data_IF_631025845055
#
_entry.id   IF_631025845055
#
_cell.length_a   1.000
_cell.length_b   1.000
_cell.length_c   1.000
_cell.angle_alpha   90.00
_cell.angle_beta   90.00
_cell.angle_gamma   90.00
#
_symmetry.space_group_name_H-M   'P 1'
#
loop_
_entity.id
_entity.type
_entity.pdbx_description
1 polymer ?
#
# COMPACT_ATOMS: atom_id res chain seq x y z
N UNK A 1 4.82 -15.11 -0.50
CA UNK A 1 5.32 -15.44 -1.64
C UNK A 1 6.32 -16.73 -1.56
N UNK A 2 7.93 -15.63 -1.18
CA UNK A 2 9.03 -16.40 -0.75
C UNK A 2 9.34 -17.17 0.75
N UNK A 3 8.15 -16.38 1.88
CA UNK A 3 7.80 -17.54 3.24
C UNK A 3 7.33 -18.43 2.68
N UNK A 4 6.17 -18.82 2.53
CA UNK A 4 5.18 -19.81 1.65
C UNK A 4 5.90 -20.89 0.84
N UNK A 5 7.05 -20.22 0.16
CA UNK A 5 7.72 -21.42 -0.55
C UNK A 5 8.76 -22.31 0.52
N UNK A 6 9.21 -21.26 1.19
CA UNK A 6 10.10 -21.89 2.18
C UNK A 6 9.42 -22.96 3.12
N UNK A 7 8.51 -22.63 3.43
CA UNK A 7 7.24 -24.07 3.94
C UNK A 7 7.69 -25.80 3.77
N UNK A 8 7.61 -25.71 2.59
CA UNK A 8 7.94 -26.80 1.48
C UNK A 8 9.36 -27.53 2.19
N UNK A 9 10.50 -26.70 2.42
CA UNK A 9 11.83 -27.19 2.78
C UNK A 9 11.54 -27.26 4.72
N UNK A 10 12.74 -28.05 4.57
CA UNK A 10 12.74 -28.28 6.12
C UNK A 10 13.77 -27.09 6.82
N UNK A 11 13.02 -26.44 7.65
CA UNK A 11 13.42 -25.46 8.44
C UNK A 11 14.78 -25.64 9.28
N UNK A 12 15.91 -25.10 9.77
CA UNK A 12 16.58 -25.53 10.10
C UNK A 12 16.98 -24.13 11.53
N UNK A 13 16.74 -24.46 13.06
CA UNK A 13 16.75 -23.58 14.19
C UNK A 13 18.05 -23.94 15.12
N UNK A 14 18.72 -23.04 15.42
CA UNK A 14 19.34 -23.09 16.77
C UNK A 14 19.23 -22.38 17.62
N UNK A 15 18.69 -22.71 18.69
CA UNK A 15 18.33 -22.53 20.03
C UNK A 15 19.65 -22.63 21.46
N UNK A 16 20.16 -22.10 21.61
CA UNK A 16 21.04 -21.50 23.03
C UNK A 16 20.70 -21.13 24.14
N UNK A 17 20.49 -22.15 25.68
CA UNK A 17 19.72 -21.72 26.79
C UNK A 17 20.60 -21.61 27.76
N UNK A 18 20.19 -20.69 29.01
CA UNK A 18 21.11 -21.49 30.11
C UNK A 18 19.50 -20.89 30.85
N UNK A 19 19.32 -22.15 31.48
CA UNK A 19 17.90 -21.94 32.26
C UNK A 19 19.22 -22.62 34.17
N UNK A 20 18.80 -21.96 35.23
CA UNK A 20 18.76 -22.34 36.21
C UNK A 20 17.45 -21.94 37.67
N UNK A 21 17.56 -23.34 37.91
CA UNK A 21 16.19 -23.75 38.23
C UNK A 21 16.67 -23.88 40.06
N UNK A 22 16.19 -23.69 41.10
CA UNK A 22 16.17 -23.99 42.53
C UNK A 22 15.03 -24.98 43.17
N UNK A 23 15.01 -26.11 43.26
CA UNK A 23 13.97 -26.72 43.88
C UNK A 23 14.48 -26.81 44.96
N UNK A 24 12.85 -26.12 46.10
CA UNK A 24 13.04 -26.27 47.34
C UNK A 24 12.24 -27.76 47.46
N UNK A 25 12.20 -27.89 49.12
CA UNK A 25 12.10 -28.92 50.15
C UNK A 25 10.77 -29.29 49.77
N UNK A 26 9.86 -29.32 48.82
CA UNK A 26 8.29 -29.57 49.03
C UNK A 26 8.00 -31.31 48.39
N UNK A 27 7.34 -32.30 49.59
CA UNK A 27 7.18 -33.15 49.56
C UNK A 27 6.60 -33.75 48.10
N UNK A 28 8.00 -35.07 47.70
CA UNK A 28 7.44 -35.40 46.92
C UNK A 28 7.95 -36.95 46.74
N UNK A 29 7.56 -38.21 46.47
CA UNK A 29 7.43 -39.44 46.99
C UNK A 29 8.56 -40.21 46.31
N UNK A 30 9.54 -39.40 46.03
CA UNK A 30 10.66 -40.65 45.51
C UNK A 30 12.26 -39.97 45.73
N UNK A 31 13.19 -40.39 46.70
CA UNK A 31 14.18 -40.54 46.13
C UNK A 31 14.65 -38.93 46.98
N UNK A 32 15.76 -38.91 48.05
CA UNK A 32 16.58 -38.35 48.87
C UNK A 32 15.93 -36.41 48.50
N UNK A 33 15.23 -36.14 49.54
CA UNK A 33 14.95 -34.56 49.47
C UNK A 33 16.24 -33.67 49.79
N UNK A 34 16.92 -33.28 48.72
CA UNK A 34 17.93 -32.31 48.38
C UNK A 34 17.33 -30.86 48.05
N UNK A 35 17.66 -29.89 48.69
CA UNK A 35 17.56 -28.63 48.15
C UNK A 35 18.37 -28.01 47.26
N UNK A 36 18.26 -28.33 46.10
CA UNK A 36 19.72 -27.80 45.01
C UNK A 36 18.91 -26.61 44.14
N UNK A 37 20.64 -25.94 44.05
CA UNK A 37 19.67 -25.18 42.67
C UNK A 37 20.48 -25.83 41.59
N UNK A 38 19.95 -26.22 40.51
CA UNK A 38 20.31 -27.07 39.21
C UNK A 38 20.56 -25.44 38.23
N UNK A 39 21.64 -25.89 37.44
CA UNK A 39 22.08 -25.21 36.41
C UNK A 39 21.98 -26.19 34.73
N UNK A 40 21.24 -25.67 33.81
CA UNK A 40 21.11 -26.41 32.73
C UNK A 40 21.64 -25.67 31.52
N UNK A 41 22.92 -25.77 30.58
CA UNK A 41 23.03 -25.17 29.70
C UNK A 41 22.75 -26.00 28.58
N UNK A 42 21.88 -25.51 27.26
CA UNK A 42 21.10 -26.27 26.14
C UNK A 42 21.99 -25.38 25.30
N UNK A 43 22.65 -26.55 24.19
CA UNK A 43 22.70 -25.88 22.71
C UNK A 43 21.72 -27.08 21.41
N UNK A 44 21.12 -26.51 21.18
CA UNK A 44 20.47 -27.40 20.02
C UNK A 44 19.89 -26.94 19.08
N UNK A 45 20.07 -28.00 17.86
CA UNK A 45 20.04 -27.29 16.48
C UNK A 45 18.83 -28.46 16.56
N UNK A 46 17.08 -27.95 16.07
CA UNK A 46 16.32 -28.16 15.32
C UNK A 46 16.26 -28.36 14.16
N UNK A 47 15.14 -29.19 13.04
CA UNK A 47 15.41 -29.23 12.24
C UNK A 47 13.95 -29.91 12.19
N UNK A 48 13.07 -28.88 11.33
CA UNK A 48 11.19 -29.01 11.51
C UNK A 48 10.85 -29.21 10.01
N UNK A 49 9.99 -30.12 9.76
CA UNK A 49 9.37 -30.49 8.19
C UNK A 49 8.19 -30.91 8.31
N UNK A 50 7.10 -30.00 7.72
CA UNK A 50 5.79 -30.87 7.35
C UNK A 50 5.56 -31.60 5.91
N UNK A 51 5.18 -32.79 5.81
CA UNK A 51 4.98 -33.19 4.86
C UNK A 51 3.46 -32.80 4.42
N UNK A 52 3.36 -32.29 3.15
CA UNK A 52 2.50 -31.76 2.49
C UNK A 52 1.36 -33.04 1.84
N UNK A 53 1.12 -34.00 2.60
CA UNK A 53 0.47 -35.02 2.09
C UNK A 53 -0.68 -34.50 0.98
N UNK A 54 -1.66 -33.90 2.28
CA UNK A 54 -3.12 -33.38 1.83
C UNK A 54 -3.41 -32.12 0.56
N UNK A 55 -2.08 -31.23 0.85
CA UNK A 55 -1.76 -30.37 -0.33
C UNK A 55 -2.23 -28.99 0.58
N UNK A 56 -2.21 -29.12 1.50
CA UNK A 56 -2.69 -27.55 2.76
C UNK A 56 -1.47 -27.05 2.34
N UNK A 57 -0.31 -26.84 1.96
CA UNK A 57 1.03 -26.12 1.64
C UNK A 57 0.52 -25.79 0.54
N UNK A 58 0.35 -26.42 -0.49
CA UNK A 58 0.39 -26.17 -1.99
C UNK A 58 -0.51 -25.12 -1.79
N UNK A 59 -1.86 -25.04 -1.51
CA UNK A 59 -3.28 -24.86 -0.88
C UNK A 59 -2.84 -23.00 -0.44
N UNK A 60 -2.21 -23.15 0.43
CA UNK A 60 -1.86 -22.47 1.11
C UNK A 60 -0.76 -21.09 0.34
N UNK A 61 0.51 -21.43 -0.54
CA UNK A 61 1.16 -20.88 -1.41
C UNK A 61 -0.31 -20.44 -2.81
N UNK A 62 -0.93 -21.32 -3.21
CA UNK A 62 -1.99 -20.66 -3.97
C UNK A 62 -2.37 -19.62 -4.06
N UNK A 63 -2.95 -19.67 -2.19
CA UNK A 63 -3.20 -18.42 -1.95
C UNK A 63 -2.67 -17.43 -2.23
N UNK A 64 -1.07 -17.46 -1.39
CA UNK A 64 -0.62 -16.79 -1.13
C UNK A 64 -0.34 -15.88 -2.53
N UNK A 65 -0.55 -16.47 -3.59
CA UNK A 65 0.38 -16.54 -5.01
C UNK A 65 -0.86 -15.14 -5.91
N UNK A 66 -1.78 -15.36 -5.40
CA UNK A 66 -3.35 -14.78 -5.56
C UNK A 66 -3.07 -13.88 -5.16
N UNK A 67 -3.50 -13.40 -3.89
CA UNK A 67 -3.38 -12.38 -3.48
C UNK A 67 -2.03 -11.63 -3.75
N UNK A 68 -0.91 -11.99 -4.02
CA UNK A 68 0.07 -10.90 -4.56
C UNK A 68 0.01 -10.49 -5.74
N UNK A 69 -0.52 -11.35 -6.56
CA UNK A 69 -1.15 -11.08 -7.95
C UNK A 69 -2.45 -9.82 -7.86
N UNK A 70 -2.82 -10.36 -6.84
CA UNK A 70 -4.11 -8.76 -6.80
C UNK A 70 -3.43 -7.98 -6.43
N UNK A 71 -2.16 -7.75 -5.08
CA UNK A 71 -2.03 -6.39 -4.89
C UNK A 71 -0.79 -6.02 -6.35
N UNK A 72 -0.51 -6.34 -7.31
CA UNK A 72 -0.20 -5.81 -8.34
C UNK A 72 -1.45 -5.11 -9.48
N UNK A 73 -2.36 -6.23 -9.92
CA UNK A 73 -3.11 -5.48 -10.03
C UNK A 73 -3.96 -4.49 -9.64
N UNK A 74 -3.79 -4.10 -8.48
CA UNK A 74 -4.31 -2.87 -7.39
C UNK A 74 -3.20 -1.89 -8.06
N UNK A 75 -2.10 -1.93 -7.77
CA UNK A 75 -1.24 -1.23 -8.17
C UNK A 75 -1.28 -0.28 -9.57
N UNK A 76 -1.73 -1.30 -10.79
CA UNK A 76 -1.68 -0.77 -11.88
C UNK A 76 -3.15 0.28 -11.87
N UNK A 77 -3.95 -0.59 -11.07
CA UNK A 77 -5.56 0.53 -11.06
C UNK A 77 -4.82 1.56 -10.14
N UNK A 78 -4.34 1.97 -9.38
CA UNK A 78 -3.88 2.78 -8.32
C UNK A 78 -3.26 4.15 -9.52
N UNK A 79 -2.33 3.33 -9.92
CA UNK A 79 -1.22 4.03 -11.05
C UNK A 79 -1.98 4.59 -12.19
N UNK A 80 -3.22 4.11 -13.00
CA UNK A 80 -4.14 4.66 -13.76
C UNK A 80 -4.94 5.31 -13.43
N UNK A 81 -5.39 5.27 -12.27
CA UNK A 81 -6.25 6.74 -11.80
C UNK A 81 -5.79 7.45 -11.10
N UNK A 82 -4.26 7.54 -10.30
CA UNK A 82 -3.02 8.85 -10.30
C UNK A 82 -2.90 9.42 -11.79
N UNK A 83 -2.46 8.51 -12.56
CA UNK A 83 -2.35 9.31 -14.33
C UNK A 83 -3.88 9.98 -14.65
N UNK A 84 -4.80 9.18 -14.36
CA UNK A 84 -6.26 9.85 -14.91
C UNK A 84 -6.47 11.32 -14.14
N UNK A 85 -6.22 11.32 -12.48
CA UNK A 85 -6.32 12.59 -12.42
C UNK A 85 -5.30 13.14 -12.49
N UNK A 86 -4.20 13.14 -12.66
CA UNK A 86 -3.15 14.18 -13.17
C UNK A 86 -3.49 14.57 -14.36
N UNK A 87 -3.98 13.99 -15.32
CA UNK A 87 -4.43 14.31 -16.95
C UNK A 87 -5.87 15.47 -16.45
N UNK A 88 -6.65 15.32 -15.84
CA UNK A 88 -7.86 15.74 -15.42
C UNK A 88 -7.03 17.56 -14.87
N UNK A 89 -6.90 17.05 -14.03
CA UNK A 89 -5.81 18.26 -13.48
C UNK A 89 -5.06 19.21 -14.39
N UNK A 90 -4.34 19.00 -14.83
CA UNK A 90 -3.83 19.33 -16.03
C UNK A 90 -4.33 20.26 -17.47
N UNK A 91 -5.54 19.14 -17.68
CA UNK A 91 -6.31 20.11 -18.68
C UNK A 91 -7.54 20.65 -18.17
N UNK A 92 -7.84 21.13 -16.77
CA UNK A 92 -8.35 21.74 -16.12
C UNK A 92 -7.84 22.91 -15.85
N UNK A 93 -6.42 22.80 -15.20
CA UNK A 93 -5.76 24.15 -15.51
C UNK A 93 -5.66 24.84 -16.51
N UNK A 94 -5.21 24.07 -17.79
CA UNK A 94 -5.20 24.63 -19.15
C UNK A 94 -6.82 25.13 -19.46
N UNK A 95 -7.54 24.69 -19.13
CA UNK A 95 -9.37 25.94 -19.21
C UNK A 95 -8.81 27.11 -18.61
N UNK A 96 -8.17 26.79 -17.65
CA UNK A 96 -8.30 27.96 -16.56
C UNK A 96 -7.40 29.38 -17.14
N UNK A 97 -6.38 28.65 -17.94
CA UNK A 97 -5.54 29.55 -18.32
C UNK A 97 -6.25 30.24 -19.10
N UNK A 98 -6.74 29.46 -20.17
CA UNK A 98 -7.54 30.09 -21.70
C UNK A 98 -8.71 31.33 -21.11
N UNK A 99 -9.56 30.77 -19.85
CA UNK A 99 -10.54 31.79 -19.37
C UNK A 99 -9.86 33.21 -18.51
N UNK A 100 -8.68 33.25 -18.04
CA UNK A 100 -7.75 34.00 -17.94
C UNK A 100 -7.45 34.86 -18.77
N UNK A 101 -6.91 34.60 -19.74
CA UNK A 101 -6.80 35.63 -21.06
C UNK A 101 -8.00 36.18 -21.77
N UNK A 102 -9.07 35.21 -21.28
CA UNK A 102 -10.16 35.40 -22.75
C UNK A 102 -10.23 37.00 -21.38
N UNK A 103 -10.24 36.57 -19.87
CA UNK A 103 -10.73 37.78 -19.11
C UNK A 103 -9.95 39.15 -19.06
N UNK A 104 -8.56 38.60 -19.12
CA UNK A 104 -7.80 39.75 -19.26
C UNK A 104 -7.74 40.92 -19.90
N UNK A 105 -8.23 40.34 -21.97
CA UNK A 105 -9.01 41.08 -22.59
C UNK A 105 -10.44 41.47 -22.45
N UNK A 106 -11.04 40.69 -21.47
CA UNK A 106 -12.28 41.81 -21.11
C UNK A 106 -12.13 42.69 -20.47
N UNK A 107 -10.76 42.83 -19.68
CA UNK A 107 -10.49 43.92 -17.79
C UNK A 107 -10.45 45.04 -19.00
N UNK A 108 -9.06 44.89 -19.63
CA UNK A 108 -8.74 45.99 -21.15
C UNK A 108 -10.08 46.70 -22.03
N UNK A 109 -10.75 46.11 -22.34
CA UNK A 109 -12.51 46.71 -22.55
C UNK A 109 -12.77 47.49 -21.35
N UNK A 110 -13.36 46.66 -20.54
CA UNK A 110 -13.96 47.34 -19.61
C UNK A 110 -13.49 48.59 -18.99
N UNK A 111 -11.63 48.77 -18.85
CA UNK A 111 -11.12 50.21 -18.72
C UNK A 111 -11.19 51.16 -19.36
N UNK A 112 -11.23 50.23 -20.75
CA UNK A 112 -11.74 51.24 -21.94
C UNK A 112 -12.97 52.27 -21.99
N UNK A 113 -13.82 51.10 -21.88
CA UNK A 113 -15.31 51.77 -22.02
C UNK A 113 -15.46 52.33 -20.28
N UNK A 114 -14.68 52.30 -19.55
CA UNK A 114 -14.78 53.33 -18.14
C UNK A 114 -14.25 54.70 -18.52
N UNK A 115 -13.09 54.75 -19.23
CA UNK A 115 -12.44 55.81 -19.49
C UNK A 115 -12.97 56.74 -20.76
N UNK A 116 -13.56 56.07 -21.87
CA UNK A 116 -15.06 56.85 -22.32
C UNK A 116 -16.17 57.22 -21.93
N UNK A 117 -16.41 56.55 -21.05
CA UNK A 117 -17.50 57.01 -20.26
C UNK A 117 -17.40 58.63 -19.35
N UNK A 118 -16.52 58.07 -18.40
CA UNK A 118 -15.49 59.36 -17.72
C UNK A 118 -15.22 60.40 -18.90
N UNK A 119 -14.79 60.30 -19.75
CA UNK A 119 -15.10 62.04 -21.04
C UNK A 119 -15.98 61.98 -21.49
N UNK A 120 -17.33 61.24 -21.56
CA UNK A 120 -18.59 61.56 -21.45
C UNK A 120 -19.41 62.46 -20.51
N UNK A 121 -18.86 61.64 -19.09
CA UNK A 121 -19.21 62.88 -17.93
C UNK A 121 -18.78 64.15 -17.84
N UNK A 122 -17.58 64.31 -18.25
CA UNK A 122 -16.69 65.56 -18.59
C UNK A 122 -17.29 66.33 -18.89
N UNK A 123 -17.48 65.89 -20.61
CA UNK A 123 -17.99 66.94 -21.69
C UNK A 123 -19.97 67.13 -21.34
N UNK A 124 -20.45 66.80 -20.16
CA UNK A 124 -21.99 66.51 -19.66
C UNK A 124 -22.67 65.99 -20.59
N UNK A 125 -22.57 65.01 -20.95
CA UNK A 125 -23.11 64.17 -22.07
C UNK A 125 -24.10 63.13 -21.37
N UNK A 126 -23.41 62.30 -20.37
CA UNK A 126 -23.42 61.17 -19.36
C UNK A 126 -23.34 61.34 -18.18
N UNK A 127 -24.40 60.92 -17.47
CA UNK A 127 -24.35 61.18 -15.61
C UNK A 127 -23.42 60.11 -14.80
N UNK A 128 -23.32 60.47 -13.93
CA UNK A 128 -22.39 59.72 -12.75
C UNK A 128 -22.72 58.53 -12.62
N UNK A 129 -24.11 58.11 -12.72
CA UNK A 129 -24.70 56.95 -12.40
C UNK A 129 -23.79 56.32 -13.70
N UNK A 130 -24.14 56.61 -14.53
CA UNK A 130 -23.17 55.55 -16.06
C UNK A 130 -21.62 55.23 -15.83
N UNK A 131 -21.08 56.34 -15.14
CA UNK A 131 -19.42 56.28 -14.90
C UNK A 131 -19.52 54.79 -13.92
N UNK A 132 -20.35 55.16 -12.74
CA UNK A 132 -20.57 54.00 -11.37
C UNK A 132 -20.86 52.55 -11.64
N UNK A 133 -21.41 52.88 -12.95
CA UNK A 133 -21.81 51.62 -12.91
C UNK A 133 -20.35 50.58 -14.44
N UNK A 134 -20.42 51.42 -15.13
CA UNK A 134 -18.85 50.56 -15.41
C UNK A 134 -17.93 50.49 -14.65
N UNK A 135 -17.24 51.36 -13.67
CA UNK A 135 -16.85 51.31 -13.10
C UNK A 135 -17.00 49.46 -11.44
N UNK A 136 -18.15 49.47 -11.49
CA UNK A 136 -18.34 48.48 -11.09
C UNK A 136 -18.48 47.20 -11.84
N UNK A 137 -18.66 47.40 -12.88
CA UNK A 137 -18.09 46.55 -14.37
C UNK A 137 -16.76 46.33 -13.84
N UNK A 138 -15.89 47.02 -14.59
CA UNK A 138 -14.82 47.05 -14.57
C UNK A 138 -13.70 46.18 -13.31
N UNK A 139 -14.29 46.44 -11.76
CA UNK A 139 -14.05 46.13 -10.52
C UNK A 139 -14.55 44.32 -10.49
N UNK A 140 -15.64 44.26 -10.86
CA UNK A 140 -16.33 42.97 -10.74
C UNK A 140 -15.43 42.13 -11.67
N UNK A 141 -14.68 42.50 -12.87
CA UNK A 141 -14.19 41.55 -13.30
C UNK A 141 -12.59 41.14 -12.98
N UNK A 142 -12.13 42.46 -12.74
CA UNK A 142 -10.72 42.19 -11.80
C UNK A 142 -10.74 41.37 -10.58
N UNK A 143 -11.98 41.14 -9.30
CA UNK A 143 -12.37 40.32 -8.57
C UNK A 143 -12.41 39.09 -9.43
N UNK A 144 -12.77 38.56 -10.29
CA UNK A 144 -13.26 37.70 -11.22
C UNK A 144 -11.68 36.77 -12.22
N UNK A 145 -10.94 37.63 -11.96
CA UNK A 145 -9.69 37.96 -12.41
C UNK A 145 -8.63 37.05 -11.16
N UNK A 146 -8.66 37.43 -10.10
CA UNK A 146 -7.78 37.01 -8.68
C UNK A 146 -8.43 35.79 -8.57
N UNK A 147 -10.11 35.53 -8.22
CA UNK A 147 -10.89 34.20 -8.03
C UNK A 147 -9.95 33.10 -9.35
N UNK A 148 -9.72 33.55 -10.45
CA UNK A 148 -9.10 32.49 -11.21
C UNK A 148 -7.76 32.27 -11.14
N UNK A 149 -7.21 33.18 -10.63
CA UNK A 149 -5.41 33.02 -10.03
C UNK A 149 -5.31 32.17 -9.33
N UNK A 150 -6.43 32.40 -8.09
CA UNK A 150 -6.79 31.27 -7.12
C UNK A 150 -6.70 29.96 -7.65
N UNK A 151 -7.88 29.80 -8.07
CA UNK A 151 -7.95 28.39 -8.81
C UNK A 151 -6.69 27.88 -9.70
N UNK A 152 -6.35 28.51 -10.19
CA UNK A 152 -4.83 27.91 -10.93
C UNK A 152 -3.45 27.35 -10.01
N UNK A 153 -3.79 28.18 -8.90
CA UNK A 153 -2.77 28.01 -8.38
C UNK A 153 -3.15 26.96 -7.24
N UNK A 154 -4.19 25.92 -7.17
CA UNK A 154 -5.22 25.12 -6.42
C UNK A 154 -4.76 24.13 -7.49
N UNK A 155 -4.73 23.72 -8.72
CA UNK A 155 -4.44 23.49 -9.37
C UNK A 155 -3.12 22.51 -10.00
N UNK A 156 -2.05 23.89 -9.64
CA UNK A 156 -0.99 23.92 -9.77
C UNK A 156 -0.55 22.65 -8.74
N UNK A 157 -1.00 23.45 -7.54
CA UNK A 157 -0.61 22.16 -6.11
C UNK A 157 -0.82 21.46 -5.84
N UNK A 158 -2.23 20.72 -7.08
CA UNK A 158 -2.71 19.38 -6.71
C UNK A 158 -1.67 18.39 -7.80
N UNK A 159 -1.23 19.38 -8.96
CA UNK A 159 -0.36 18.69 -9.82
C UNK A 159 0.82 18.29 -9.42
N UNK A 160 1.51 18.96 -8.44
CA UNK A 160 2.26 18.84 -7.56
C UNK A 160 2.68 18.01 -6.60
N UNK A 161 1.68 17.97 -5.88
CA UNK A 161 1.14 16.76 -4.36
C UNK A 161 0.93 15.26 -5.52
N UNK A 162 0.59 15.07 -6.79
CA UNK A 162 0.49 14.41 -7.65
C UNK A 162 1.68 13.56 -8.35
N UNK A 163 2.63 14.36 -8.40
CA UNK A 163 4.08 14.95 -8.75
C UNK A 163 5.09 14.07 -7.96
N UNK A 164 4.23 14.00 -6.81
CA UNK A 164 5.47 13.62 -5.13
C UNK A 164 6.41 15.20 -5.23
N UNK A 165 6.43 15.99 -5.66
CA UNK A 165 6.44 17.12 -5.16
C UNK A 165 6.37 18.38 -3.85
N UNK A 166 7.20 19.00 -3.75
CA UNK A 166 6.32 20.21 -2.71
C UNK A 166 5.53 21.16 -3.56
N UNK A 167 4.37 21.67 -3.43
CA UNK A 167 3.91 22.71 -4.11
C UNK A 167 4.78 24.26 -4.05
N UNK A 168 5.48 24.55 -3.03
CA UNK A 168 6.47 25.98 -3.35
C UNK A 168 7.41 25.47 -3.89
N UNK A 169 8.37 24.24 -4.91
CA UNK A 169 9.09 23.97 -5.67
C UNK A 169 8.57 24.03 -7.28
N UNK A 170 7.37 23.48 -7.56
CA UNK A 170 6.48 23.03 -8.93
C UNK A 170 5.79 24.55 -9.85
N UNK A 171 6.14 24.52 -10.48
CA UNK A 171 5.73 26.15 -11.57
C UNK A 171 5.53 25.72 -12.92
N UNK A 172 4.18 25.43 -13.67
CA UNK A 172 3.55 25.34 -14.73
C UNK A 172 3.75 26.61 -15.40
N UNK A 173 4.21 26.98 -16.55
CA UNK A 173 3.99 27.77 -17.21
C UNK A 173 2.71 28.23 -17.77
N UNK A 174 1.77 29.16 -17.78
CA UNK A 174 0.68 29.23 -18.55
C UNK A 174 0.93 29.30 -20.33
N UNK A 175 -0.22 28.59 -20.27
CA UNK A 175 0.45 28.26 -22.14
C UNK A 175 -0.81 27.88 -23.09
N UNK A 176 -1.19 28.98 -24.23
CA UNK A 176 -2.14 28.65 -25.14
C UNK A 176 -2.64 27.29 -25.87
N UNK A 177 -1.96 26.58 -25.99
CA UNK A 177 -1.97 25.08 -26.71
C UNK A 177 -2.93 24.23 -25.82
N UNK A 178 -3.87 23.98 -25.88
CA UNK A 178 -4.52 22.66 -25.67
C UNK A 178 -4.21 21.61 -26.32
N UNK A 179 -4.01 20.60 -25.59
CA UNK A 179 -3.48 19.27 -25.89
C UNK A 179 -4.43 18.30 -26.82
N UNK A 180 -3.86 18.13 -28.14
CA UNK A 180 -4.84 17.08 -28.45
C UNK A 180 -5.22 15.80 -27.84
N UNK A 181 -6.78 15.67 -27.60
CA UNK A 181 -7.00 14.59 -26.87
C UNK A 181 -6.80 13.11 -28.08
N UNK A 182 -6.48 12.07 -27.18
CA UNK A 182 -6.42 10.90 -28.20
C UNK A 182 -7.69 10.60 -28.60
N UNK A 183 -8.45 9.77 -29.49
CA UNK A 183 -9.27 8.99 -30.15
C UNK A 183 -9.45 7.63 -29.11
N UNK A 184 -10.90 7.34 -28.65
CA UNK A 184 -11.07 6.51 -27.86
C UNK A 184 -11.34 5.24 -28.98
N UNK A 185 -10.84 3.99 -29.40
CA UNK A 185 -11.24 3.07 -29.80
C UNK A 185 -12.40 2.28 -29.59
N UNK A 186 -13.68 1.95 -30.68
CA UNK A 186 -14.73 1.82 -30.07
C UNK A 186 -14.49 0.29 -29.55
N UNK A 187 -14.01 -0.53 -28.18
CA UNK A 187 -13.80 -1.54 -27.59
C UNK A 187 -15.29 -2.48 -27.20
N UNK A 188 -15.03 -3.56 -27.65
CA UNK A 188 -15.89 -4.34 -27.41
C UNK A 188 -16.18 -4.65 -25.61
N UNK A 189 -17.49 -4.65 -25.16
CA UNK A 189 -17.66 -4.88 -23.35
C UNK A 189 -16.95 -5.64 -22.87
N UNK A 190 -16.41 -7.13 -23.60
CA UNK A 190 -15.81 -8.49 -23.09
C UNK A 190 -14.18 -8.14 -22.93
N UNK A 191 -14.10 -7.42 -23.81
CA UNK A 191 -12.28 -7.05 -23.75
C UNK A 191 -11.99 -5.73 -23.10
N UNK A 192 -12.63 -4.98 -22.59
CA UNK A 192 -12.84 -4.19 -21.42
C UNK A 192 -12.54 -4.86 -20.15
N UNK A 193 -13.13 -6.16 -19.93
CA UNK A 193 -13.02 -6.75 -18.50
C UNK A 193 -12.03 -7.28 -18.22
N UNK A 194 -10.71 -8.01 -19.91
CA UNK A 194 -9.92 -8.26 -19.51
C UNK A 194 -8.61 -7.84 -19.36
N UNK A 195 -9.13 -5.99 -19.81
CA UNK A 195 -8.38 -5.31 -19.54
C UNK A 195 -8.21 -4.20 -18.48
N UNK A 196 -9.15 -4.41 -17.17
CA UNK A 196 -9.83 -3.75 -16.12
C UNK A 196 -8.58 -4.19 -15.28
N UNK A 197 -7.94 -3.93 -14.78
CA UNK A 197 -6.82 -4.16 -13.27
C UNK A 197 -7.29 -4.74 -12.25
N UNK A 198 -8.50 -3.35 -11.94
CA UNK A 198 -9.26 -3.71 -10.72
C UNK A 198 -10.20 -5.23 -11.25
N UNK A 199 -10.83 -5.33 -11.81
CA UNK A 199 -11.52 -6.64 -12.20
C UNK A 199 -10.90 -8.08 -12.33
N UNK A 200 -9.40 -7.90 -12.53
CA UNK A 200 -8.55 -8.68 -12.42
C UNK A 200 -7.95 -9.03 -10.62
N UNK A 201 -8.09 -7.84 -10.11
CA UNK A 201 -7.91 -8.02 -8.53
C UNK A 201 -8.58 -8.61 -7.60
N UNK A 202 -9.94 -8.31 -8.38
CA UNK A 202 -11.06 -8.92 -8.03
C UNK A 202 -11.25 -10.74 -8.36
N UNK A 203 -11.03 -10.93 -9.56
CA UNK A 203 -10.75 -12.36 -9.74
C UNK A 203 -9.58 -12.83 -8.79
N UNK A 204 -8.57 -12.47 -8.57
CA UNK A 204 -7.23 -12.86 -8.36
C UNK A 204 -7.51 -13.11 -6.21
N UNK A 205 -8.48 -12.20 -5.79
CA UNK A 205 -8.74 -12.31 -4.35
C UNK A 205 -9.82 -13.37 -4.06
N UNK A 206 -10.71 -13.68 -5.53
CA UNK A 206 -11.56 -14.47 -5.74
C UNK A 206 -11.02 -16.15 -5.75
N UNK A 207 -9.74 -16.83 -6.42
CA UNK A 207 -8.87 -17.44 -6.22
C UNK A 207 -8.36 -17.91 -4.88
N UNK A 208 -7.65 -16.72 -4.19
CA UNK A 208 -7.35 -16.90 -3.01
C UNK A 208 -8.17 -17.54 -2.11
N UNK A 209 -9.17 -16.59 -2.22
CA UNK A 209 -10.57 -17.23 -1.12
C UNK A 209 -11.23 -18.55 -1.44
N UNK A 210 -10.81 -18.84 -2.54
CA UNK A 210 -10.74 -20.39 -3.04
C UNK A 210 -10.00 -21.37 -2.17
N UNK A 211 -8.70 -20.85 -3.03
CA UNK A 211 -7.36 -21.89 -2.34
C UNK A 211 -7.48 -21.47 -0.83
N UNK A 212 -7.63 -20.89 0.33
CA UNK A 212 -8.08 -20.63 1.66
C UNK A 212 -9.14 -21.97 2.01
N UNK A 213 -10.04 -22.38 1.05
CA UNK A 213 -11.36 -23.45 1.61
C UNK A 213 -10.66 -24.50 1.29
N UNK A 214 -9.49 -25.06 0.33
CA UNK A 214 -8.71 -26.37 0.32
C UNK A 214 -7.75 -26.16 1.62
N UNK A 215 -7.57 -25.39 2.31
CA UNK A 215 -6.48 -25.06 3.07
C UNK A 215 -7.26 -26.00 4.19
N UNK A 216 -8.87 -25.10 4.88
CA UNK A 216 -9.52 -25.65 5.32
C UNK A 216 -9.89 -26.79 5.44
N UNK A 217 -10.62 -27.70 4.33
CA UNK A 217 -10.59 -28.74 4.01
C UNK A 217 -9.29 -29.71 4.44
N UNK A 218 -8.46 -29.15 4.00
CA UNK A 218 -6.96 -29.79 4.26
C UNK A 218 -6.86 -30.14 5.55
N UNK A 219 -7.67 -29.37 7.12
CA UNK A 219 -7.12 -29.33 7.90
C UNK A 219 -8.07 -30.22 8.83
N UNK A 220 -9.29 -31.17 8.19
CA UNK A 220 -9.70 -32.32 8.46
C UNK A 220 -8.90 -33.45 8.63
N UNK A 221 -7.70 -33.66 7.80
CA UNK A 221 -6.91 -34.11 7.87
C UNK A 221 -5.53 -34.50 8.73
N UNK A 222 -5.03 -35.60 9.31
CA UNK A 222 -3.89 -35.37 10.01
C UNK A 222 -2.63 -34.59 8.98
N UNK A 223 -2.27 -33.88 10.09
CA UNK A 223 -1.10 -33.26 9.88
C UNK A 223 0.25 -34.47 10.04
N UNK A 224 0.79 -34.45 9.22
CA UNK A 224 2.43 -35.01 9.31
C UNK A 224 3.34 -34.40 9.02
N UNK A 225 4.15 -34.30 10.83
CA UNK A 225 5.44 -33.51 10.89
C UNK A 225 6.53 -34.48 10.99
N UNK A 226 7.71 -34.04 10.85
CA UNK A 226 9.00 -34.92 11.24
C UNK A 226 9.90 -34.05 11.61
N UNK A 227 9.94 -33.96 13.27
CA UNK A 227 10.64 -33.14 13.71
C UNK A 227 12.44 -34.22 13.82
N UNK A 228 13.52 -33.34 13.67
CA UNK A 228 14.46 -34.26 14.21
C UNK A 228 15.46 -33.02 14.76
N UNK A 229 16.54 -33.57 15.99
CA UNK A 229 17.04 -32.08 17.10
C UNK A 229 18.12 -32.70 17.44
N UNK A 230 19.46 -32.24 17.28
CA UNK A 230 20.71 -32.67 17.82
C UNK A 230 21.18 -31.46 18.79
N UNK A 231 22.01 -31.97 19.77
CA UNK A 231 22.39 -30.85 20.35
C UNK A 231 23.79 -31.41 22.08
N UNK A 232 23.88 -30.64 22.37
CA UNK A 232 24.26 -30.55 23.74
C UNK A 232 23.71 -30.39 25.15
N UNK A 233 23.71 -30.72 26.45
CA UNK A 233 22.84 -30.22 27.38
C UNK A 233 23.86 -30.55 28.72
N UNK A 234 24.57 -29.76 29.36
CA UNK A 234 25.20 -29.97 30.36
C UNK A 234 24.48 -29.42 31.52
N UNK A 235 25.17 -29.75 33.13
CA UNK A 235 25.09 -28.84 34.17
C UNK A 235 26.19 -27.99 35.02
N UNK A 236 27.50 -27.95 34.18
CA UNK A 236 28.50 -27.11 34.17
C UNK A 236 28.75 -26.90 32.88
N UNK A 237 29.43 -25.29 33.01
CA UNK A 237 29.48 -24.58 32.01
C UNK A 237 31.19 -24.99 31.31
N UNK A 238 32.03 -25.78 32.20
CA UNK A 238 33.23 -26.38 31.52
C UNK A 238 32.95 -27.47 30.66
N UNK A 239 32.45 -28.40 30.83
CA UNK A 239 32.20 -29.48 29.59
C UNK A 239 31.13 -29.53 28.89
N UNK A 240 30.23 -28.64 28.40
CA UNK A 240 29.65 -28.47 28.03
C UNK A 240 29.30 -28.60 26.36
N UNK A 241 30.43 -29.08 25.61
CA UNK A 241 30.77 -29.08 24.62
C UNK A 241 31.28 -30.37 24.60
N UNK A 242 31.24 -31.73 25.27
CA UNK A 242 31.64 -32.80 25.13
C UNK A 242 31.01 -34.38 24.45
N UNK A 243 31.40 -35.22 23.89
CA UNK A 243 31.22 -36.01 23.49
C UNK A 243 29.70 -37.10 24.22
N UNK A 244 30.28 -37.51 25.59
CA UNK A 244 28.83 -37.74 26.47
C UNK A 244 27.28 -36.78 26.56
N UNK A 245 27.71 -35.62 26.85
CA UNK A 245 27.07 -34.71 26.57
C UNK A 245 25.70 -34.56 25.51
N UNK A 246 26.16 -35.20 24.47
CA UNK A 246 25.43 -35.05 23.23
C UNK A 246 24.34 -35.87 23.09
N UNK A 247 23.25 -35.13 22.69
CA UNK A 247 22.05 -35.99 22.58
C UNK A 247 21.11 -36.07 20.86
N UNK A 248 20.95 -36.74 20.45
CA UNK A 248 19.66 -36.59 19.27
C UNK A 248 18.53 -37.13 19.24
N UNK A 249 17.52 -36.55 18.70
CA UNK A 249 16.14 -37.28 18.72
C UNK A 249 15.68 -36.68 17.31
N UNK A 250 15.00 -38.26 16.88
CA UNK A 250 14.13 -38.01 15.75
C UNK A 250 12.53 -38.24 16.42
N UNK A 251 11.36 -37.51 15.68
CA UNK A 251 10.19 -37.53 16.47
C UNK A 251 9.01 -37.29 15.12
N UNK A 252 8.74 -38.27 14.29
CA UNK A 252 7.48 -37.89 13.64
C UNK A 252 6.21 -38.05 14.51
N UNK A 253 5.35 -36.80 14.54
CA UNK A 253 4.92 -36.44 14.98
C UNK A 253 3.32 -36.24 14.18
N UNK A 254 2.22 -37.32 14.26
CA UNK A 254 1.14 -37.23 13.60
C UNK A 254 -0.16 -36.83 14.50
N UNK A 255 -1.36 -35.23 14.08
CA UNK A 255 -1.85 -34.53 14.52
C UNK A 255 -3.18 -34.74 14.26
N UNK A 256 -4.19 -34.75 14.72
CA UNK A 256 -5.52 -34.73 14.56
C UNK A 256 -6.38 -34.51 15.24
N UNK A 257 -6.90 -33.21 15.18
CA UNK A 257 -8.07 -32.81 15.51
C UNK A 257 -9.56 -33.90 15.77
N UNK A 258 -9.59 -33.96 16.96
CA UNK A 258 -11.03 -35.09 16.75
C UNK A 258 -12.46 -34.45 17.49
N UNK A 259 -12.64 -33.01 18.56
CA UNK A 259 -13.79 -32.24 18.80
C UNK A 259 -13.49 -30.73 18.85
#
# INVERSE_FOLDING_TARGET
>A
MRSSRAAFLPTLDLTTGKTRSGQGTGTSNSGTSASGIRNSYNAQLGVSWEADVWGKLRRGLEADTANAQASLADLAAMRLSLQSELVQNYLQLRVIDEQKRLLESTVDAYQRSLTLTQNQYRAGISGSDAVAQAQTQLKSTQADLIDLAWQRAQYENAIAVLMGMAPADFNLPATTSIPQLPQIPPGLPSQLLERRPDIAAAERSVMGANANIGVAKAAYYPDFTLSMSGGYSSSTFANWISLPNRFWSVGPQLALTLF
#
